data_IF_276047210003
#
_entry.id   IF_276047210003
#
_cell.length_a   1.000
_cell.length_b   1.000
_cell.length_c   1.000
_cell.angle_alpha   90.00
_cell.angle_beta   90.00
_cell.angle_gamma   90.00
#
_symmetry.space_group_name_H-M   'P 1'
#
loop_
_entity.id
_entity.type
_entity.pdbx_description
1 polymer ?
#
# COMPACT_ATOMS: atom_id res chain seq x y z
N UNK A 1 -2.67 25.17 -13.73
CA UNK A 1 -2.72 23.78 -14.24
C UNK A 1 -1.48 23.39 -14.33
N UNK A 2 -0.49 23.93 -14.67
CA UNK A 2 1.08 22.85 -14.71
C UNK A 2 1.55 23.68 -13.35
N UNK A 3 1.56 24.69 -12.84
CA UNK A 3 2.21 25.23 -11.45
C UNK A 3 1.53 24.32 -10.19
N UNK A 4 0.33 23.65 -10.41
CA UNK A 4 -0.30 23.32 -9.07
C UNK A 4 -0.05 21.84 -9.01
N UNK A 5 0.69 20.95 -10.24
CA UNK A 5 1.11 19.94 -9.76
C UNK A 5 2.06 19.74 -9.46
N UNK A 6 3.14 20.63 -9.89
CA UNK A 6 4.25 21.07 -9.54
C UNK A 6 4.30 21.48 -7.38
N UNK A 7 3.52 21.98 -7.20
CA UNK A 7 3.78 22.12 -6.02
C UNK A 7 3.26 21.17 -4.98
N UNK A 8 2.54 19.77 -5.84
CA UNK A 8 2.03 19.40 -4.93
C UNK A 8 3.09 18.12 -4.86
N UNK A 9 4.05 18.58 -5.59
CA UNK A 9 5.18 17.42 -5.44
C UNK A 9 6.32 17.83 -4.87
N UNK A 10 6.34 19.17 -4.40
CA UNK A 10 7.53 19.86 -3.99
C UNK A 10 7.16 20.41 -2.68
N UNK A 11 5.81 20.43 -2.36
CA UNK A 11 5.62 20.80 -0.79
C UNK A 11 5.27 19.65 0.01
N UNK A 12 5.28 18.59 -0.46
CA UNK A 12 4.94 17.09 0.15
C UNK A 12 6.33 17.06 0.55
N UNK A 13 7.59 17.03 -0.51
CA UNK A 13 8.68 16.81 0.36
C UNK A 13 9.14 16.37 1.91
N UNK A 14 9.24 18.15 2.45
CA UNK A 14 9.77 18.42 3.60
C UNK A 14 8.16 17.72 4.82
N UNK A 15 7.13 17.74 4.38
CA UNK A 15 6.75 17.30 5.59
C UNK A 15 7.18 15.55 5.40
N UNK A 16 7.36 15.27 4.54
CA UNK A 16 7.16 13.65 4.23
C UNK A 16 8.43 13.59 4.52
N UNK A 17 9.96 14.05 4.97
CA UNK A 17 11.28 13.93 5.04
C UNK A 17 10.61 13.93 7.04
N UNK A 18 9.57 14.90 7.49
CA UNK A 18 9.93 14.82 9.15
C UNK A 18 9.30 13.43 9.72
N UNK A 19 7.76 13.12 8.66
CA UNK A 19 7.04 12.33 8.63
C UNK A 19 8.28 10.57 9.00
N UNK A 20 8.81 10.68 8.01
CA UNK A 20 9.40 9.32 7.69
C UNK A 20 10.78 9.02 8.72
N UNK A 21 11.31 10.44 9.12
CA UNK A 21 12.39 10.70 10.00
C UNK A 21 12.05 9.86 11.51
N UNK A 22 10.54 10.19 11.74
CA UNK A 22 10.12 10.46 12.71
C UNK A 22 9.64 8.32 12.98
N UNK A 23 9.33 7.85 11.73
CA UNK A 23 9.17 6.71 11.65
C UNK A 23 10.30 5.75 11.89
N UNK A 24 11.31 6.53 10.96
CA UNK A 24 12.36 5.76 11.49
C UNK A 24 13.17 5.89 13.02
N UNK A 25 13.13 6.56 13.79
CA UNK A 25 13.18 7.26 14.65
C UNK A 25 12.27 5.90 15.78
N UNK A 26 11.17 5.99 15.41
CA UNK A 26 10.50 4.78 16.23
C UNK A 26 10.84 3.35 16.01
N UNK A 27 11.59 2.77 14.60
CA UNK A 27 11.86 1.49 14.93
C UNK A 27 12.99 1.62 15.05
N UNK A 28 14.17 2.27 14.89
CA UNK A 28 15.34 2.41 15.78
C UNK A 28 15.41 2.57 17.24
N UNK A 29 14.98 1.81 17.93
CA UNK A 29 15.56 2.04 19.19
C UNK A 29 16.90 1.83 19.88
N UNK A 30 17.93 1.22 19.06
CA UNK A 30 19.09 1.25 19.31
C UNK A 30 19.64 2.64 19.27
N UNK A 31 19.31 3.43 18.49
CA UNK A 31 19.83 4.90 18.09
C UNK A 31 21.15 4.84 17.38
N UNK A 32 21.22 3.57 16.63
CA UNK A 32 22.82 3.56 15.73
C UNK A 32 22.34 4.14 14.27
N UNK A 33 21.24 5.16 14.34
CA UNK A 33 20.98 5.17 12.60
C UNK A 33 20.68 4.28 11.42
N UNK A 34 20.47 2.99 11.74
CA UNK A 34 20.20 2.06 11.00
C UNK A 34 18.98 0.98 12.12
N UNK A 35 17.78 0.73 10.86
CA UNK A 35 17.10 -0.64 11.62
C UNK A 35 17.53 -1.68 11.34
N UNK A 36 18.06 -2.52 12.16
CA UNK A 36 18.43 -3.89 11.83
C UNK A 36 16.97 -4.78 12.17
N UNK A 37 17.53 -6.37 12.12
CA UNK A 37 16.54 -7.05 11.82
C UNK A 37 15.58 -7.64 13.22
N UNK A 38 15.74 -7.20 14.48
CA UNK A 38 15.11 -7.26 15.73
C UNK A 38 14.85 -6.21 15.89
N UNK A 39 14.85 -4.74 15.59
CA UNK A 39 13.92 -3.60 15.54
C UNK A 39 13.30 -3.49 14.76
N UNK A 40 12.80 -3.99 13.09
CA UNK A 40 11.92 -4.21 12.43
C UNK A 40 10.74 -5.56 12.69
N UNK A 41 11.86 -6.40 13.34
CA UNK A 41 10.77 -7.78 13.92
C UNK A 41 10.05 -7.21 15.24
N UNK A 42 10.66 -6.36 16.16
CA UNK A 42 10.21 -5.86 17.24
C UNK A 42 8.86 -4.89 16.84
N UNK A 43 9.34 -3.89 16.12
CA UNK A 43 8.01 -2.50 15.38
C UNK A 43 6.98 -3.68 14.67
N UNK A 44 7.15 -4.56 14.12
CA UNK A 44 5.85 -5.51 13.57
C UNK A 44 5.20 -6.18 14.25
N UNK A 45 5.75 -6.54 15.68
CA UNK A 45 4.95 -7.54 16.71
C UNK A 45 4.43 -5.89 17.76
N UNK A 46 4.70 -4.89 17.66
CA UNK A 46 3.80 -4.25 18.41
C UNK A 46 2.78 -3.60 17.54
N UNK A 47 2.73 -3.85 16.27
CA UNK A 47 1.99 -3.38 15.50
C UNK A 47 0.69 -4.37 15.46
N UNK A 48 0.92 -5.45 16.14
CA UNK A 48 -0.07 -6.73 15.79
C UNK A 48 0.27 -7.36 15.07
N UNK A 49 1.42 -7.77 14.13
CA UNK A 49 1.87 -8.17 13.05
C UNK A 49 2.52 -9.57 13.86
N UNK A 50 2.74 -10.92 13.23
CA UNK A 50 3.70 -11.90 13.66
C UNK A 50 4.28 -12.24 12.06
N UNK A 51 5.36 -11.43 11.82
CA UNK A 51 6.10 -12.08 11.11
C UNK A 51 6.89 -13.56 10.72
N UNK A 52 6.69 -14.21 9.60
CA UNK A 52 7.46 -15.74 9.28
C UNK A 52 8.61 -15.74 9.64
N UNK A 53 8.55 -16.43 10.99
CA UNK A 53 9.94 -16.41 11.70
C UNK A 53 11.19 -17.12 10.32
N UNK A 54 10.63 -18.33 9.47
CA UNK A 54 11.50 -18.89 8.93
C UNK A 54 10.43 -20.13 7.72
N UNK A 55 10.75 -19.36 6.46
CA UNK A 55 10.06 -19.84 5.35
C UNK A 55 10.49 -20.98 4.54
N UNK A 56 9.71 -21.58 3.83
CA UNK A 56 10.97 -23.37 3.07
C UNK A 56 11.77 -22.99 2.56
N UNK A 57 12.65 -21.85 2.56
CA UNK A 57 13.64 -21.69 2.17
C UNK A 57 15.08 -21.13 3.30
N UNK A 58 14.10 -21.28 4.17
CA UNK A 58 15.34 -20.73 5.97
C UNK A 58 15.31 -19.27 6.26
N UNK A 59 14.80 -18.80 5.08
CA UNK A 59 14.98 -17.26 5.28
C UNK A 59 13.76 -16.36 6.10
N UNK A 60 13.79 -15.62 6.82
CA UNK A 60 12.93 -14.70 7.59
C UNK A 60 12.08 -13.79 6.51
N UNK A 61 11.21 -13.33 6.99
CA UNK A 61 10.27 -12.69 6.22
C UNK A 61 10.65 -11.17 6.59
N UNK A 62 11.36 -11.07 7.75
CA UNK A 62 11.71 -9.89 8.25
C UNK A 62 13.12 -9.56 7.68
N UNK A 63 13.90 -10.64 7.29
CA UNK A 63 15.46 -10.49 6.23
C UNK A 63 14.78 -10.31 5.04
N UNK A 64 13.88 -10.95 4.32
CA UNK A 64 13.25 -10.58 2.85
C UNK A 64 12.68 -9.12 2.99
N UNK A 65 12.66 -8.27 3.84
CA UNK A 65 11.90 -7.02 3.85
C UNK A 65 13.06 -6.04 3.95
N UNK A 66 14.43 -6.26 4.75
CA UNK A 66 15.76 -5.51 4.75
C UNK A 66 16.23 -5.79 3.39
N UNK A 67 16.31 -7.38 2.92
CA UNK A 67 17.00 -6.96 1.52
C UNK A 67 16.16 -6.53 0.45
N UNK A 68 15.16 -6.61 0.10
CA UNK A 68 14.35 -5.79 -0.78
C UNK A 68 14.78 -4.17 -0.63
N UNK A 69 15.27 -3.98 0.12
CA UNK A 69 15.57 -2.54 0.26
C UNK A 69 17.27 -1.72 0.53
N UNK A 70 17.74 -2.53 1.19
CA UNK A 70 19.19 -3.15 1.57
C UNK A 70 19.99 -2.78 -0.06
N UNK A 71 20.47 -1.40 -0.08
CA UNK A 71 21.34 -1.16 -1.63
C UNK A 71 22.32 -1.45 -1.32
N UNK A 72 23.20 -1.29 -0.09
CA UNK A 72 25.00 -1.50 0.06
C UNK A 72 25.06 -2.80 0.70
N UNK A 73 24.31 -3.56 1.06
CA UNK A 73 24.23 -4.76 1.71
C UNK A 73 25.16 -5.44 2.83
N UNK A 74 24.53 -3.77 4.19
CA UNK A 74 25.16 -4.38 5.29
C UNK A 74 24.18 -4.55 6.01
N UNK A 75 23.47 -5.53 5.22
CA UNK A 75 22.19 -6.68 6.46
C UNK A 75 21.11 -5.07 6.98
N UNK A 76 21.36 -3.71 7.26
CA UNK A 76 20.20 -3.42 8.12
C UNK A 76 19.68 -2.35 6.65
N UNK A 77 18.74 -1.46 7.40
CA UNK A 77 17.89 0.10 6.27
C UNK A 77 18.43 1.04 7.29
N UNK A 78 19.90 1.46 6.61
CA UNK A 78 19.80 3.13 6.76
C UNK A 78 18.74 3.94 6.21
N UNK A 79 18.48 5.50 6.85
CA UNK A 79 17.84 6.52 6.25
C UNK A 79 17.39 7.33 5.48
N UNK A 80 18.46 6.90 4.82
CA UNK A 80 18.39 7.17 3.21
C UNK A 80 18.18 6.04 2.02
N UNK A 81 18.27 5.18 2.32
CA UNK A 81 17.25 3.73 1.60
C UNK A 81 16.40 3.77 2.84
N UNK A 82 15.31 4.57 3.26
CA UNK A 82 14.46 4.54 3.44
C UNK A 82 13.69 5.15 3.62
N UNK A 83 14.08 6.30 2.96
CA UNK A 83 13.91 7.13 2.32
C UNK A 83 13.62 7.07 0.64
N UNK A 84 14.81 6.50 0.00
CA UNK A 84 14.75 5.88 -1.08
C UNK A 84 13.33 5.21 -1.86
N UNK A 85 13.38 4.32 -0.69
CA UNK A 85 12.21 3.06 -0.64
C UNK A 85 11.32 3.63 -0.72
N UNK A 86 10.87 4.40 -0.03
CA UNK A 86 9.56 5.39 0.55
C UNK A 86 8.90 6.03 -0.75
N UNK A 87 9.68 7.05 -1.53
CA UNK A 87 9.62 7.60 -2.69
C UNK A 87 9.78 6.76 -4.01
N UNK A 88 10.63 5.66 -3.83
CA UNK A 88 10.01 4.87 -5.04
C UNK A 88 8.99 3.91 -5.36
N UNK A 89 8.46 3.49 -4.14
CA UNK A 89 7.02 3.03 -3.82
C UNK A 89 5.99 4.21 -4.13
N UNK A 90 5.99 5.62 -3.53
CA UNK A 90 5.07 6.10 -3.56
C UNK A 90 4.72 6.88 -5.07
N UNK A 91 6.22 6.49 -5.74
CA UNK A 91 5.73 6.74 -7.64
C UNK A 91 5.64 6.31 -8.24
N UNK A 92 5.56 4.14 -7.78
CA UNK A 92 5.33 3.36 -8.45
C UNK A 92 4.12 3.12 -9.10
N UNK A 93 3.78 3.50 -10.15
CA UNK A 93 2.56 3.22 -10.97
C UNK A 93 3.02 1.95 -11.91
N UNK A 94 3.71 0.64 -11.54
CA UNK A 94 3.85 -0.31 -12.10
C UNK A 94 3.51 -1.42 -11.45
N UNK A 95 3.50 -1.22 -10.16
CA UNK A 95 3.35 -2.00 -8.93
C UNK A 95 4.55 -3.21 -8.76
N UNK A 96 5.97 -2.73 -9.45
CA UNK A 96 6.75 -3.74 -8.87
C UNK A 96 7.85 -3.52 -8.09
N UNK A 97 7.54 -2.40 -7.38
CA UNK A 97 8.39 -2.09 -6.34
C UNK A 97 8.06 -2.23 -5.05
N UNK A 98 8.65 -3.49 -4.13
CA UNK A 98 8.80 -3.93 -3.13
C UNK A 98 7.77 -3.50 -1.75
N UNK A 99 6.70 -3.60 -1.57
CA UNK A 99 5.81 -2.66 -0.58
C UNK A 99 5.59 -3.18 0.61
N UNK A 100 6.61 -3.94 1.29
CA UNK A 100 6.08 -4.80 2.56
C UNK A 100 6.34 -3.86 3.39
N UNK A 101 7.94 -3.53 3.17
CA UNK A 101 8.22 -1.97 4.74
C UNK A 101 7.71 -0.76 4.00
N UNK A 102 7.35 -0.59 2.83
CA UNK A 102 6.58 0.74 2.55
C UNK A 102 5.00 0.66 3.69
N UNK A 103 4.54 -0.93 3.28
CA UNK A 103 3.09 -1.08 3.80
C UNK A 103 2.83 -0.52 5.50
N UNK A 104 4.06 -0.81 5.74
CA UNK A 104 4.62 -0.73 7.30
C UNK A 104 4.66 0.73 7.69
N UNK A 105 5.42 1.24 6.91
CA UNK A 105 6.01 2.61 7.51
C UNK A 105 4.36 3.51 6.34
N UNK A 106 3.62 3.25 6.19
CA UNK A 106 2.17 3.54 5.91
C UNK A 106 1.20 3.61 7.05
N UNK A 107 1.36 2.33 7.94
CA UNK A 107 0.31 2.23 8.89
C UNK A 107 1.16 2.83 9.93
N UNK A 108 2.37 3.09 10.42
CA UNK A 108 2.79 4.14 11.37
C UNK A 108 2.89 5.15 11.15
N UNK A 109 2.67 6.06 10.03
CA UNK A 109 2.08 7.62 9.38
C UNK A 109 0.81 7.65 10.22
N UNK A 110 -0.12 6.71 10.39
CA UNK A 110 -1.48 6.49 10.88
C UNK A 110 -1.79 6.16 12.26
N UNK A 111 -0.35 5.70 12.91
CA UNK A 111 -0.82 5.25 14.18
C UNK A 111 0.25 6.50 14.80
N UNK A 112 -0.03 7.54 15.08
CA UNK A 112 -0.15 8.77 15.94
C UNK A 112 0.57 8.92 17.02
N UNK A 113 -0.06 8.03 17.93
CA UNK A 113 -0.19 7.99 19.44
C UNK A 113 1.09 6.51 19.70
N UNK A 114 1.28 5.67 18.55
CA UNK A 114 2.29 4.74 19.11
C UNK A 114 1.95 3.27 19.31
N UNK A 115 0.73 3.39 19.69
CA UNK A 115 0.20 2.06 20.55
C UNK A 115 0.02 0.65 19.82
N UNK A 116 0.31 0.86 18.14
CA UNK A 116 0.22 -0.21 17.70
C UNK A 116 -0.90 -0.71 16.68
N UNK A 117 -1.96 0.28 17.23
CA UNK A 117 -3.23 0.58 16.29
C UNK A 117 -3.51 1.49 15.89
N UNK A 118 -4.68 1.37 14.78
CA UNK A 118 -5.31 2.80 14.20
C UNK A 118 -6.35 2.69 14.88
N UNK A 119 -6.51 4.18 15.41
CA UNK A 119 -8.28 4.19 15.62
C UNK A 119 -9.07 4.15 14.20
N UNK A 120 -10.29 4.14 14.44
CA UNK A 120 -11.35 4.80 13.21
C UNK A 120 -11.30 6.09 13.44
N UNK A 121 -10.66 7.09 13.62
CA UNK A 121 -10.74 8.55 13.50
C UNK A 121 -9.36 8.87 12.42
N UNK A 122 -8.33 8.24 12.90
CA UNK A 122 -7.02 8.20 12.69
C UNK A 122 -6.93 7.47 10.95
N UNK A 123 -7.47 6.39 11.04
CA UNK A 123 -7.81 6.23 9.52
C UNK A 123 -9.09 6.53 8.58
N UNK A 124 -10.06 7.15 9.30
CA UNK A 124 -10.67 8.22 8.68
C UNK A 124 -10.39 9.73 8.12
N UNK A 125 -9.23 9.87 8.72
CA UNK A 125 -8.81 11.29 8.64
C UNK A 125 -7.81 10.99 7.48
N UNK A 126 -6.88 10.01 7.16
CA UNK A 126 -5.86 9.89 6.02
C UNK A 126 -6.77 8.77 4.90
N UNK A 127 -7.76 8.69 4.95
CA UNK A 127 -9.03 7.61 3.83
C UNK A 127 -9.70 9.17 3.10
N UNK A 128 -9.80 10.33 3.82
CA UNK A 128 -10.11 10.92 3.02
C UNK A 128 -9.27 11.97 2.66
N UNK A 129 -8.04 11.89 3.27
CA UNK A 129 -6.69 12.72 2.80
C UNK A 129 -5.72 12.34 1.19
N UNK A 130 -5.96 10.73 1.58
CA UNK A 130 -5.60 10.18 0.52
C UNK A 130 -5.95 9.68 -1.14
N UNK A 131 -7.54 9.32 -0.43
CA UNK A 131 -8.18 8.68 -1.56
C UNK A 131 -9.57 9.38 -1.85
N UNK A 132 -10.02 10.49 -1.07
CA UNK A 132 -10.91 11.07 -1.15
C UNK A 132 -12.47 10.55 -0.46
N UNK A 133 -13.16 11.34 -0.23
CA UNK A 133 -13.92 10.98 0.89
C UNK A 133 -15.26 9.76 -0.05
N UNK A 134 -14.53 9.58 -1.36
CA UNK A 134 -15.89 8.65 -2.16
C UNK A 134 -14.94 6.85 -1.71
N UNK A 135 -14.16 6.47 -0.96
CA UNK A 135 -13.59 5.69 -0.69
C UNK A 135 -13.78 5.05 0.60
N UNK A 136 -14.15 6.35 1.64
CA UNK A 136 -14.87 6.43 2.64
C UNK A 136 -16.22 5.36 2.86
N UNK A 137 -17.24 5.70 1.92
CA UNK A 137 -18.31 5.09 2.47
C UNK A 137 -18.13 3.54 1.67
N UNK A 138 -17.36 3.50 1.05
CA UNK A 138 -17.47 1.80 0.52
C UNK A 138 -16.41 0.67 1.54
N UNK A 139 -15.65 1.84 2.77
CA UNK A 139 -14.90 1.34 3.85
C UNK A 139 -15.82 1.02 4.92
N UNK A 140 -16.44 1.92 5.06
CA UNK A 140 -17.40 2.54 6.31
C UNK A 140 -19.03 1.26 6.11
N UNK A 141 -19.68 1.06 4.77
CA UNK A 141 -20.28 -0.24 4.91
C UNK A 141 -20.52 -1.50 4.98
N UNK A 142 -19.03 -2.09 4.92
CA UNK A 142 -18.08 -2.84 5.34
C UNK A 142 -18.19 -3.28 7.33
N UNK A 143 -18.72 -2.26 7.91
CA UNK A 143 -18.85 -2.83 9.38
C UNK A 143 -17.66 -2.16 9.42
N UNK A 144 -17.07 -1.31 9.98
CA UNK A 144 -15.52 -0.71 10.43
C UNK A 144 -15.78 0.03 11.95
N UNK A 145 -17.36 -0.28 12.33
CA UNK A 145 -18.09 0.12 13.48
C UNK A 145 -16.91 -0.32 15.02
N UNK A 146 -15.82 0.76 15.44
CA UNK A 146 -15.55 0.70 16.71
C UNK A 146 -14.31 -0.64 16.75
N UNK A 147 -13.69 -0.92 15.95
CA UNK A 147 -12.60 -1.71 15.77
C UNK A 147 -11.04 -1.16 15.85
N UNK A 148 -10.21 -1.10 16.52
CA UNK A 148 -8.88 -0.26 16.42
C UNK A 148 -8.74 -1.56 15.53
N UNK A 149 -7.42 -1.42 14.10
CA UNK A 149 -6.77 -1.71 13.03
C UNK A 149 -5.66 -2.07 13.43
N UNK A 150 -5.55 -3.23 13.33
CA UNK A 150 -4.34 -3.58 13.35
C UNK A 150 -3.07 -3.46 12.08
N UNK A 151 -2.33 -3.88 12.04
CA UNK A 151 -1.08 -4.32 10.95
C UNK A 151 -1.58 -5.31 10.01
N UNK A 152 -1.78 -6.37 10.80
CA UNK A 152 -2.63 -7.82 10.28
C UNK A 152 -3.79 -7.22 9.19
N UNK A 153 -4.75 -6.90 9.77
CA UNK A 153 -5.97 -6.06 8.79
C UNK A 153 -5.64 -5.66 8.07
N UNK A 154 -5.17 -4.51 8.21
CA UNK A 154 -4.43 -3.22 7.19
C UNK A 154 -3.99 -4.49 6.29
N UNK A 155 -2.83 -5.23 6.24
CA UNK A 155 -2.20 -5.71 5.19
C UNK A 155 -3.39 -6.48 4.35
N UNK A 156 -4.09 -7.55 4.92
CA UNK A 156 -5.68 -8.45 4.46
C UNK A 156 -6.42 -7.27 3.77
N UNK A 157 -6.81 -6.15 3.92
CA UNK A 157 -7.32 -5.41 3.13
C UNK A 157 -6.57 -4.99 2.13
N UNK A 158 -5.87 -4.43 2.15
CA UNK A 158 -4.96 -3.92 1.05
C UNK A 158 -4.58 -5.10 -0.19
N UNK A 159 -4.40 -6.29 0.51
CA UNK A 159 -4.35 -7.57 -0.37
C UNK A 159 -6.08 -7.69 -0.90
N UNK A 160 -7.18 -7.68 -0.74
CA UNK A 160 -8.12 -7.92 -1.19
C UNK A 160 -8.28 -6.69 -2.38
N UNK A 161 -7.81 -5.74 -2.16
CA UNK A 161 -8.17 -4.56 -2.88
C UNK A 161 -7.04 -5.04 -4.45
N UNK A 162 -6.20 -5.63 -4.14
CA UNK A 162 -5.50 -5.91 -5.45
C UNK A 162 -6.65 -7.62 -6.05
N UNK A 163 -7.35 -8.06 -5.87
CA UNK A 163 -7.97 -9.20 -6.25
C UNK A 163 -9.88 -8.11 -6.72
N UNK A 164 -9.01 -7.23 -7.38
CA UNK A 164 -10.22 -6.95 -8.72
C UNK A 164 -9.98 -8.01 -9.92
N UNK A 165 -11.55 -8.76 -10.08
CA UNK A 165 -11.10 -9.18 -11.45
C UNK A 165 -11.28 -8.43 -12.47
N UNK A 166 -10.61 -8.56 -13.51
CA UNK A 166 -11.00 -7.53 -15.02
C UNK A 166 -12.22 -7.88 -14.64
N UNK A 167 -12.93 -6.48 -14.64
CA UNK A 167 -14.28 -6.58 -15.44
C UNK A 167 -14.30 -6.01 -17.16
N UNK A 168 -14.69 -6.97 -17.46
CA UNK A 168 -14.03 -7.10 -19.00
C UNK A 168 -14.97 -5.82 -19.47
N UNK A 169 -14.05 -5.12 -20.24
CA UNK A 169 -15.51 -3.25 -20.66
C UNK A 169 -16.16 -3.89 -21.76
N UNK A 170 -17.77 -4.23 -21.37
CA UNK A 170 -18.90 -4.44 -21.28
C UNK A 170 -19.03 -3.55 -22.63
N UNK A 171 -18.84 -4.04 -23.90
CA UNK A 171 -18.91 -3.30 -25.30
C UNK A 171 -20.86 -3.25 -24.90
N UNK A 172 -20.84 -1.89 -24.90
CA UNK A 172 -22.06 -1.39 -25.43
C UNK A 172 -22.54 -1.36 -26.65
N UNK A 173 -23.51 -2.34 -26.87
CA UNK A 173 -24.45 -1.63 -28.25
C UNK A 173 -25.34 -2.80 -28.05
N UNK A 174 -26.88 -1.80 -28.03
CA UNK A 174 -28.45 -1.99 -28.37
C UNK A 174 -28.39 -1.25 -29.16
N UNK A 175 -28.91 -2.62 -30.00
CA UNK A 175 -30.12 -2.62 -31.08
C UNK A 175 -30.30 -1.85 -32.57
N UNK A 176 -30.49 -2.67 -33.42
CA UNK A 176 -31.60 -2.34 -34.34
C UNK A 176 -32.19 -3.52 -34.93
N UNK A 177 -33.27 -4.14 -34.35
CA UNK A 177 -34.03 -4.89 -35.21
C UNK A 177 -34.83 -3.98 -35.96
N UNK A 178 -34.73 -5.14 -37.40
CA UNK A 178 -35.68 -5.41 -38.21
C UNK A 178 -35.99 -5.94 -39.28
N UNK A 179 -36.76 -6.37 -40.29
CA UNK A 179 -37.60 -7.72 -40.33
C UNK A 179 -37.32 -8.02 -42.01
N UNK A 180 -37.81 -9.26 -41.77
CA UNK A 180 -38.36 -9.98 -43.33
C UNK A 180 -37.77 -9.15 -44.86
N UNK A 181 -37.03 -10.69 -45.27
CA UNK A 181 -37.70 -10.72 -46.47
C UNK A 181 -36.66 -12.36 -47.06
N UNK A 182 -37.38 -13.22 -47.41
CA UNK A 182 -37.23 -14.02 -48.78
C UNK A 182 -36.14 -14.48 -49.30
N UNK A 183 -35.85 -15.62 -49.52
CA UNK A 183 -34.74 -16.84 -50.40
C UNK A 183 -35.14 -16.33 -51.77
N UNK A 184 -34.13 -16.40 -52.83
CA UNK A 184 -34.20 -17.58 -53.76
C UNK A 184 -32.94 -18.18 -53.48
N UNK A 185 -32.99 -19.84 -53.98
CA UNK A 185 -32.26 -20.89 -54.39
C UNK A 185 -31.70 -19.84 -56.06
N UNK A 186 -30.56 -20.06 -56.01
CA UNK A 186 -29.73 -20.26 -57.55
C UNK A 186 -28.26 -21.37 -57.55
N UNK A 187 -28.66 -22.36 -58.12
CA UNK A 187 -28.02 -23.44 -58.74
C UNK A 187 -26.46 -22.82 -59.52
N UNK A 188 -25.14 -22.96 -59.36
CA UNK A 188 -24.28 -23.68 -60.65
C UNK A 188 -22.65 -23.25 -60.04
N UNK A 189 -22.02 -24.21 -60.16
CA UNK A 189 -21.37 -25.47 -61.72
C UNK A 189 -21.45 -26.58 -60.74
#
# INVERSE_FOLDING_TARGET
>A
MLLEEAQRGEYTSAQDEKVLQRIFERIDFKRDNKIDKEELEHCLRTLGYDPVKVNQYGISEVEQMIWEVDEDSDGCVSLDEFHTMFVRNRNDRTGREPKKLYNVCQFMTLDRDGDGSISTEECMEMIIHRFGRQKLEEVFHNGMHDREITLSDFLLQVNRNYSMPDKGRKKSARMKANSLARMPSISKR
#
